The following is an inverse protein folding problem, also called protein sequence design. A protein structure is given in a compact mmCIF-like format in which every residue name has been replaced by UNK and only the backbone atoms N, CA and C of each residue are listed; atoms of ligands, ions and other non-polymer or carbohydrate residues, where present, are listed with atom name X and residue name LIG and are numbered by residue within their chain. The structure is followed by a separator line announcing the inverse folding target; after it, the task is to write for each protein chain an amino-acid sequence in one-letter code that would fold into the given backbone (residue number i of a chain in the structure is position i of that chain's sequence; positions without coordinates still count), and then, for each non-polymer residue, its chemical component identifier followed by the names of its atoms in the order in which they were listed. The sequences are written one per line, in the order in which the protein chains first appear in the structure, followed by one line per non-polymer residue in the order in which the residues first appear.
data_IF_920876415669
#
_entry.id   IF_920876415669
#
_cell.length_a   1.000
_cell.length_b   1.000
_cell.length_c   1.000
_cell.angle_alpha   90.00
_cell.angle_beta   90.00
_cell.angle_gamma   90.00
#
_symmetry.space_group_name_H-M   'P 1'
#
loop_
_entity.id
_entity.type
_entity.pdbx_description
1 polymer ?
#
# COMPACT_ATOMS: atom_id res chain seq x y z
N UNK A 1 13.14 15.17 -4.15
CA UNK A 1 13.60 15.05 -2.94
C UNK A 1 11.64 15.95 -2.29
N UNK A 2 10.98 15.14 -1.77
CA UNK A 2 9.89 15.61 -0.86
C UNK A 2 10.36 16.89 -0.55
N UNK A 3 9.48 18.03 -0.82
CA UNK A 3 9.80 19.23 -0.21
C UNK A 3 9.07 19.83 0.91
N UNK A 4 8.39 18.77 1.41
CA UNK A 4 7.24 19.67 2.55
C UNK A 4 7.51 18.51 3.69
N UNK A 5 7.59 18.53 4.90
CA UNK A 5 7.64 17.71 5.68
C UNK A 5 6.46 17.94 7.25
N UNK A 6 5.82 17.05 7.35
CA UNK A 6 5.13 17.54 8.62
C UNK A 6 4.92 16.29 9.57
N UNK A 7 5.28 16.90 10.84
CA UNK A 7 6.03 16.21 11.89
C UNK A 7 5.18 16.07 13.21
N UNK A 8 4.61 15.62 13.99
CA UNK A 8 4.51 15.81 15.36
C UNK A 8 2.79 16.13 15.64
N UNK A 9 2.10 17.51 16.40
CA UNK A 9 1.08 17.18 16.35
C UNK A 9 0.40 17.77 15.28
N UNK A 10 1.23 18.36 14.12
CA UNK A 10 0.81 18.87 12.56
C UNK A 10 0.44 18.28 11.60
N UNK A 11 0.31 17.16 11.91
CA UNK A 11 -0.11 15.38 10.93
C UNK A 11 -1.36 15.65 11.05
N UNK A 12 -2.31 16.09 9.78
CA UNK A 12 -3.29 15.96 9.26
C UNK A 12 -3.51 15.13 8.00
N UNK A 13 -3.60 13.99 7.67
CA UNK A 13 -4.01 13.42 6.38
C UNK A 13 -5.40 14.44 5.85
N UNK A 14 -6.03 15.39 6.71
CA UNK A 14 -7.37 15.57 6.03
C UNK A 14 -7.17 16.84 5.80
N UNK A 15 -5.41 17.31 5.45
CA UNK A 15 -5.37 18.25 4.71
C UNK A 15 -5.15 18.17 3.41
N UNK A 16 -5.09 16.67 2.73
CA UNK A 16 -5.60 16.36 1.34
C UNK A 16 -6.71 16.09 1.35
N UNK A 17 -7.11 16.52 0.09
CA UNK A 17 -8.49 15.62 -0.56
C UNK A 17 -8.71 14.22 -0.42
N UNK A 18 -9.26 13.99 0.65
CA UNK A 18 -9.46 12.45 1.48
C UNK A 18 -10.71 12.02 0.46
N UNK A 19 -10.67 11.42 -0.47
CA UNK A 19 -12.42 11.16 -0.84
C UNK A 19 -13.41 9.87 -0.23
N UNK A 20 -14.12 10.40 0.22
CA UNK A 20 -15.19 9.36 0.14
C UNK A 20 -15.58 8.54 -1.23
N UNK A 21 -15.30 7.34 -1.47
CA UNK A 21 -15.38 6.87 -3.00
C UNK A 21 -16.41 6.68 -3.22
N UNK A 22 -17.89 5.86 -2.62
CA UNK A 22 -18.91 5.57 -2.86
C UNK A 22 -19.49 6.21 -1.74
N UNK A 23 -21.16 5.87 -1.99
CA UNK A 23 -22.28 6.52 -1.00
C UNK A 23 -22.67 5.92 0.53
N UNK A 24 -21.56 4.50 -0.15
CA UNK A 24 -21.76 3.52 1.10
C UNK A 24 -20.67 2.94 1.72
N UNK A 25 -19.66 3.56 1.84
CA UNK A 25 -18.13 3.42 1.60
C UNK A 25 -18.09 3.83 3.58
N UNK A 26 -17.57 3.08 4.38
CA UNK A 26 -17.19 3.23 5.45
C UNK A 26 -16.80 4.61 6.28
N UNK A 27 -16.21 5.42 5.23
CA UNK A 27 -15.28 6.30 5.32
C UNK A 27 -14.81 7.01 4.63
N UNK A 28 -13.65 7.96 4.65
CA UNK A 28 -12.68 8.62 3.51
C UNK A 28 -11.72 7.15 3.51
N UNK A 29 -11.22 7.18 2.48
CA UNK A 29 -9.85 6.48 1.96
C UNK A 29 -8.69 7.30 1.36
N UNK A 30 -8.05 7.12 2.32
CA UNK A 30 -6.56 8.41 1.81
C UNK A 30 -5.54 7.37 0.72
N UNK A 31 -5.47 5.47 0.60
CA UNK A 31 -5.21 5.09 -0.30
C UNK A 31 -5.44 4.15 -0.69
N UNK A 32 -6.03 4.25 -2.04
CA UNK A 32 -6.93 3.39 -3.05
C UNK A 32 -5.61 2.95 -4.07
N UNK A 33 -4.99 4.02 -4.47
CA UNK A 33 -4.00 3.83 -6.01
C UNK A 33 -3.20 4.06 -4.77
N UNK A 34 -2.37 3.27 -3.57
CA UNK A 34 -1.11 3.85 -2.89
C UNK A 34 -0.28 2.17 -3.48
N UNK A 35 1.04 2.53 -2.73
CA UNK A 35 2.10 1.12 -2.27
C UNK A 35 1.95 1.34 -0.69
N UNK A 36 1.82 0.52 0.46
CA UNK A 36 1.54 -0.09 1.52
C UNK A 36 3.34 -0.67 1.60
N UNK A 37 4.59 0.32 2.20
CA UNK A 37 5.44 -0.69 2.60
C UNK A 37 5.57 -0.73 3.79
N UNK A 38 5.91 -2.39 3.94
CA UNK A 38 6.37 -2.91 5.42
C UNK A 38 7.72 -3.78 5.43
N UNK A 39 9.01 -4.48 6.18
CA UNK A 39 9.19 -5.15 6.13
C UNK A 39 9.28 -6.66 7.40
N UNK A 40 10.00 -7.65 6.69
CA UNK A 40 9.91 -8.67 7.57
C UNK A 40 10.79 -8.14 9.15
N UNK A 41 10.01 -9.00 10.21
CA UNK A 41 11.41 -8.40 11.15
C UNK A 41 12.00 -9.36 11.35
N UNK A 42 12.25 -10.82 10.93
CA UNK A 42 13.18 -12.18 10.65
C UNK A 42 13.91 -11.94 9.58
N UNK A 43 13.79 -11.78 8.36
CA UNK A 43 14.32 -11.41 7.06
C UNK A 43 14.79 -10.45 6.91
N UNK A 44 14.66 -9.51 7.10
CA UNK A 44 14.74 -7.98 6.72
C UNK A 44 14.40 -7.34 5.46
N UNK A 45 12.81 -8.43 4.76
CA UNK A 45 12.94 -8.33 3.60
C UNK A 45 11.48 -7.23 3.12
N UNK A 46 11.95 -6.37 2.03
CA UNK A 46 10.85 -5.54 2.15
C UNK A 46 9.62 -6.15 1.46
N UNK A 47 8.45 -5.81 1.33
CA UNK A 47 7.25 -6.07 0.50
C UNK A 47 6.67 -4.33 0.39
N UNK A 48 6.63 -4.16 -0.84
CA UNK A 48 5.51 -3.05 -1.01
C UNK A 48 4.29 -3.25 -1.89
N UNK A 49 3.24 -3.66 -1.10
CA UNK A 49 1.70 -3.89 -2.00
C UNK A 49 0.82 -2.53 -1.97
N UNK A 50 -0.25 -2.91 -2.55
CA UNK A 50 -1.67 -2.06 -3.14
C UNK A 50 -2.38 -2.41 -1.97
N UNK A 51 -2.66 -1.91 -0.36
CA UNK A 51 -3.67 -2.30 0.08
C UNK A 51 -4.55 -0.88 0.24
N UNK A 52 -5.77 -0.99 0.98
CA UNK A 52 -6.88 0.27 0.78
C UNK A 52 -6.53 0.42 2.48
N UNK A 53 -6.06 1.81 2.67
CA UNK A 53 -5.94 2.83 3.44
C UNK A 53 -7.44 3.98 3.99
N UNK A 54 -7.59 3.38 5.26
CA UNK A 54 -8.92 4.27 5.34
C UNK A 54 -8.39 5.04 6.48
N UNK A 55 -8.89 6.72 6.35
CA UNK A 55 -8.36 7.39 6.95
C UNK A 55 -9.90 7.65 8.27
N UNK A 56 -9.06 7.39 9.48
CA UNK A 56 -10.21 7.62 10.71
C UNK A 56 -10.12 8.77 11.83
N UNK A 57 -9.17 9.80 11.49
CA UNK A 57 -8.82 10.70 12.45
C UNK A 57 -7.53 11.46 11.31
N UNK A 58 -7.12 12.57 12.14
CA UNK A 58 -6.13 13.45 11.67
C UNK A 58 -4.68 12.85 11.33
N UNK A 59 -3.97 11.63 12.12
CA UNK A 59 -3.20 11.20 12.42
C UNK A 59 -3.56 9.18 12.43
N UNK A 60 -4.45 8.96 12.65
CA UNK A 60 -5.26 7.57 12.90
C UNK A 60 -5.86 7.11 11.24
N UNK A 61 -4.91 5.72 10.73
CA UNK A 61 -5.59 5.58 9.62
C UNK A 61 -5.97 3.81 9.82
N UNK A 62 -6.53 2.91 9.68
CA UNK A 62 -6.20 1.39 8.77
C UNK A 62 -6.08 0.93 7.64
N UNK A 63 -5.73 -0.26 7.71
CA UNK A 63 -5.39 -0.95 6.11
C UNK A 63 -5.87 -1.99 6.02
N UNK A 64 -6.92 -2.39 5.52
CA UNK A 64 -7.46 -3.91 5.02
C UNK A 64 -6.31 -4.45 4.35
N UNK A 65 -5.62 -5.92 4.65
CA UNK A 65 -4.76 -6.34 4.05
C UNK A 65 -5.06 -8.02 3.85
N UNK A 66 -5.73 -8.42 2.61
CA UNK A 66 -6.39 -9.63 2.66
C UNK A 66 -5.52 -11.09 2.85
N UNK A 67 -5.93 -11.85 3.32
CA UNK A 67 -5.38 -13.32 3.48
C UNK A 67 -4.28 -13.57 2.42
N UNK A 68 -3.20 -14.19 2.91
CA UNK A 68 -1.95 -14.67 1.66
C UNK A 68 -1.03 -13.57 1.37
N UNK A 69 -1.28 -12.39 1.87
CA UNK A 69 -0.28 -10.94 1.55
C UNK A 69 0.66 -11.07 2.40
N UNK A 70 2.34 -10.55 1.81
CA UNK A 70 3.09 -10.68 2.49
C UNK A 70 2.96 -9.57 2.94
N UNK A 71 2.56 -8.21 2.77
CA UNK A 71 2.24 -7.41 4.06
C UNK A 71 1.73 -7.26 5.19
N UNK A 72 0.61 -8.47 4.92
CA UNK A 72 0.11 -9.04 6.40
C UNK A 72 0.87 -9.93 7.15
N UNK A 73 1.27 -11.07 6.78
CA UNK A 73 2.51 -11.71 7.03
C UNK A 73 3.56 -10.84 7.82
N UNK A 74 3.69 -9.94 7.09
CA UNK A 74 4.75 -9.13 8.00
C UNK A 74 4.90 -8.26 8.86
N UNK A 75 3.25 -7.91 8.97
CA UNK A 75 2.53 -7.08 10.50
C UNK A 75 2.42 -7.71 11.39
N UNK A 76 1.68 -9.30 11.01
CA UNK A 76 1.19 -10.14 11.87
C UNK A 76 2.67 -10.53 13.01
N UNK A 77 3.53 -10.72 12.04
CA UNK A 77 4.89 -10.88 13.00
C UNK A 77 5.26 -10.19 14.40
N UNK A 78 4.92 -8.80 13.79
CA UNK A 78 5.50 -8.07 14.73
C UNK A 78 4.31 -7.88 15.80
N UNK A 79 3.23 -8.08 15.64
CA UNK A 79 1.75 -7.97 16.21
C UNK A 79 1.71 -9.00 17.21
N UNK A 80 1.86 -10.29 16.90
CA UNK A 80 2.13 -11.30 17.46
C UNK A 80 3.37 -11.49 18.68
N UNK A 81 4.30 -10.40 18.52
CA UNK A 81 5.30 -10.40 19.42
C UNK A 81 5.03 -9.03 20.42
N UNK A 82 4.14 -8.25 20.34
CA UNK A 82 3.27 -7.24 20.93
C UNK A 82 4.08 -6.31 20.32
N UNK A 83 4.94 -6.12 19.33
CA UNK A 83 5.57 -5.10 19.10
C UNK A 83 5.08 -3.82 17.94
N UNK A 84 5.29 -3.23 17.74
CA UNK A 84 4.18 -2.20 16.73
C UNK A 84 5.07 -2.53 15.35
N UNK A 85 4.41 -2.43 13.97
CA UNK A 85 4.79 -2.55 12.85
C UNK A 85 5.02 -1.12 11.91
N UNK A 86 6.47 -0.76 12.01
CA UNK A 86 6.57 -0.11 10.84
C UNK A 86 6.15 0.06 9.56
N UNK A 87 5.36 1.21 9.03
CA UNK A 87 4.49 1.01 8.21
C UNK A 87 5.06 2.53 7.23
N UNK A 88 4.93 2.67 5.83
CA UNK A 88 4.95 3.74 5.04
C UNK A 88 4.08 3.44 3.86
N UNK A 89 3.01 4.37 3.76
CA UNK A 89 2.10 4.67 2.91
C UNK A 89 2.46 5.61 1.77
N UNK A 90 2.21 5.28 0.57
CA UNK A 90 3.17 6.17 -0.46
C UNK A 90 2.07 6.07 -1.84
N UNK A 91 1.78 7.44 -1.68
CA UNK A 91 0.38 7.55 -2.63
C UNK A 91 1.14 8.81 -3.48
N UNK A 92 0.25 8.62 -5.17
CA UNK A 92 1.48 9.14 -6.18
C UNK A 92 2.36 8.30 -6.14
N UNK A 93 2.40 7.35 -5.87
CA UNK A 93 2.95 6.44 -6.95
C UNK A 93 3.65 6.41 -8.56
N UNK A 94 5.13 6.68 -8.13
CA UNK A 94 4.83 6.52 -10.40
C UNK A 94 4.34 5.00 -10.39
N UNK A 95 4.00 5.09 -12.12
CA UNK A 95 3.29 3.57 -12.75
C UNK A 95 4.06 2.40 -12.31
N UNK A 96 5.59 2.45 -12.83
CA UNK A 96 5.99 1.38 -12.80
C UNK A 96 6.21 0.55 -11.92
N UNK A 97 6.44 1.77 -10.43
CA UNK A 97 6.68 0.61 -8.78
C UNK A 97 4.87 0.73 -8.59
N UNK A 98 3.58 1.73 -8.98
CA UNK A 98 2.21 0.97 -8.98
C UNK A 98 2.02 -0.65 -9.24
N UNK A 99 2.41 -0.59 -10.62
CA UNK A 99 2.58 -2.06 -11.06
C UNK A 99 3.05 -3.14 -10.21
N UNK A 100 4.21 -2.87 -9.61
CA UNK A 100 4.90 -4.27 -8.81
C UNK A 100 3.77 -3.96 -7.66
N UNK A 101 3.69 -2.81 -6.78
CA UNK A 101 2.66 -2.97 -5.72
C UNK A 101 1.46 -3.72 -5.64
N UNK A 102 1.02 -3.73 -7.01
CA UNK A 102 -0.40 -4.46 -7.65
C UNK A 102 -0.16 -5.72 -7.90
N UNK A 103 0.97 -6.20 -8.43
CA UNK A 103 1.19 -7.77 -8.59
C UNK A 103 1.60 -8.69 -7.33
N UNK A 104 1.20 -9.84 -7.53
CA UNK A 104 2.03 -11.03 -7.01
C UNK A 104 2.73 -11.68 -7.36
N UNK A 105 4.12 -10.80 -6.79
CA UNK A 105 5.23 -11.41 -7.12
C UNK A 105 5.78 -12.91 -6.15
N UNK A 106 6.61 -13.57 -6.82
CA UNK A 106 7.67 -14.61 -6.04
C UNK A 106 7.89 -13.86 -4.99
N UNK A 107 8.08 -15.01 -3.82
CA UNK A 107 9.23 -14.25 -2.31
C UNK A 107 10.16 -13.78 -2.95
N UNK A 108 11.43 -14.40 -4.04
CA UNK A 108 12.62 -14.17 -4.01
C UNK A 108 12.92 -13.15 -5.26
N UNK A 109 11.61 -12.32 -4.95
CA UNK A 109 11.63 -11.16 -6.16
C UNK A 109 11.21 -9.77 -5.37
N UNK A 110 11.91 -8.64 -4.82
CA UNK A 110 11.91 -7.62 -4.17
C UNK A 110 10.36 -6.62 -5.54
N UNK A 111 9.91 -5.73 -4.85
CA UNK A 111 8.94 -5.34 -5.26
C UNK A 111 9.78 -3.87 -6.51
N UNK A 112 10.91 -3.62 -5.82
CA UNK A 112 11.84 -1.84 -5.98
C UNK A 112 12.49 -2.81 -7.54
N UNK A 113 13.14 -3.80 -6.80
CA UNK A 113 14.25 -5.06 -8.34
C UNK A 113 12.67 -5.28 -9.55
N UNK A 114 11.71 -5.64 -9.20
CA UNK A 114 11.39 -6.10 -10.37
C UNK A 114 10.60 -4.17 -11.24
N UNK A 115 10.39 -3.63 -10.30
CA UNK A 115 10.28 -2.11 -10.85
C UNK A 115 11.57 -1.18 -11.84
N UNK A 116 12.42 -1.87 -11.16
CA UNK A 116 13.90 -1.20 -11.48
C UNK A 116 13.83 -1.77 -13.38
N UNK A 117 14.09 -3.01 -12.85
CA UNK A 117 14.14 -4.66 -14.04
C UNK A 117 12.75 -3.77 -15.28
N UNK A 118 11.67 -3.30 -14.81
CA UNK A 118 11.16 -3.10 -16.06
C UNK A 118 11.44 -1.75 -16.25
N UNK A 119 11.97 -1.14 -15.72
CA UNK A 119 12.22 0.38 -15.94
C UNK A 119 13.62 0.89 -16.85
N UNK A 120 14.09 -0.05 -16.85
CA UNK A 120 15.77 -0.75 -17.50
C UNK A 120 16.69 -0.04 -16.60
N UNK A 121 16.34 0.37 -15.69
CA UNK A 121 17.37 1.10 -14.22
C UNK A 121 16.98 1.00 -12.80
N UNK A 122 18.22 1.06 -12.15
CA UNK A 122 17.58 1.17 -10.66
C UNK A 122 16.42 2.10 -10.20
N UNK A 123 15.71 1.94 -9.74
CA UNK A 123 15.02 3.21 -8.72
C UNK A 123 15.64 3.82 -8.07
N UNK A 124 15.52 5.34 -8.11
CA UNK A 124 15.52 6.48 -7.07
C UNK A 124 14.75 6.12 -5.93
N UNK A 125 15.44 6.24 -4.61
CA UNK A 125 14.30 5.23 -3.38
C UNK A 125 14.62 6.56 -2.17
N UNK A 126 14.30 7.00 -1.56
CA UNK A 126 14.34 7.75 -0.05
C UNK A 126 13.93 6.62 0.74
N UNK A 127 14.84 6.54 2.23
CA UNK A 127 15.07 5.90 3.20
C UNK A 127 14.16 6.93 4.13
N UNK A 128 13.04 6.59 4.54
CA UNK A 128 12.08 7.48 5.88
C UNK A 128 13.11 7.05 7.32
N UNK A 129 13.22 7.69 7.59
CA UNK A 129 13.70 8.34 8.85
C UNK A 129 12.99 8.01 10.37
N UNK A 130 12.04 7.33 10.28
CA UNK A 130 10.91 7.13 11.17
C UNK A 130 10.88 5.65 11.19
N UNK A 131 10.56 5.11 10.08
CA UNK A 131 10.42 3.78 9.94
C UNK A 131 12.01 2.87 9.47
N UNK A 132 12.71 3.71 8.96
CA UNK A 132 14.05 2.85 8.17
C UNK A 132 13.48 2.20 6.63
N UNK A 133 11.95 2.38 6.10
CA UNK A 133 11.74 1.70 5.13
C UNK A 133 11.81 2.72 3.79
N UNK A 134 12.76 1.76 2.87
CA UNK A 134 12.35 2.82 1.42
C UNK A 134 11.30 3.27 0.67
N UNK A 135 11.31 4.30 -0.04
CA UNK A 135 10.13 4.27 -0.71
C UNK A 135 10.59 5.37 -1.97
N UNK A 136 9.68 5.28 -3.34
CA UNK A 136 10.43 5.70 -4.27
C UNK A 136 10.83 7.24 -3.85
N UNK A 137 11.68 7.80 -4.70
CA UNK A 137 11.95 9.40 -4.41
C UNK A 137 11.19 10.16 -4.87
N UNK A 138 10.23 9.46 -6.36
CA UNK A 138 9.49 10.57 -6.77
C UNK A 138 8.01 10.36 -6.88
N UNK A 139 7.97 10.25 -5.43
CA UNK A 139 6.47 9.95 -4.64
C UNK A 139 5.99 11.09 -4.24
N UNK A 140 4.31 11.61 -4.48
CA UNK A 140 3.92 12.38 -4.37
C UNK A 140 3.51 13.26 -2.88
N UNK A 141 2.93 12.16 -2.20
CA UNK A 141 2.87 11.73 -0.38
C UNK A 141 3.37 10.49 0.17
N UNK A 142 4.17 11.07 0.80
CA UNK A 142 3.98 9.45 1.80
C UNK A 142 4.16 9.72 3.61
N UNK A 143 3.44 8.72 3.85
CA UNK A 143 3.16 8.91 5.29
C UNK A 143 3.86 7.75 6.43
N UNK A 144 4.57 8.58 6.79
CA UNK A 144 5.59 7.22 7.74
C UNK A 144 4.51 6.87 9.55
N UNK A 145 4.72 5.87 9.81
CA UNK A 145 3.65 5.50 10.78
C UNK A 145 4.38 3.93 11.17
N UNK A 146 3.20 3.65 12.66
CA UNK A 146 3.43 2.53 13.04
C UNK A 146 2.03 1.47 12.97
N UNK A 147 1.81 0.28 13.37
CA UNK A 147 0.67 -0.20 12.95
C UNK A 147 0.26 -0.80 14.87
N UNK A 148 -0.53 -0.58 15.60
CA UNK A 148 -0.48 -0.55 17.25
C UNK A 148 -0.92 -2.44 16.90
N UNK A 149 0.06 -2.96 18.32
CA UNK A 149 -0.36 -4.36 18.35
C UNK A 149 -1.84 -4.20 19.24
N UNK A 150 -1.75 -2.87 20.30
CA UNK A 150 -3.17 -3.23 21.21
C UNK A 150 -4.14 -2.23 20.93
N UNK A 151 -4.07 -1.55 19.66
CA UNK A 151 -5.51 -0.49 19.08
C UNK A 151 -5.96 -1.53 18.18
N UNK A 152 -7.16 -1.74 17.65
CA UNK A 152 -7.86 -1.79 16.69
C UNK A 152 -9.07 -1.14 16.81
N UNK A 153 -9.80 -0.68 15.19
CA UNK A 153 -11.14 -0.07 14.77
C UNK A 153 -11.91 -0.53 14.15
N UNK A 154 -12.81 -0.48 13.91
CA UNK A 154 -13.34 -0.86 11.96
C UNK A 154 -13.21 -0.34 11.25
N UNK A 155 -12.83 -1.05 10.34
CA UNK A 155 -12.57 -0.73 9.00
C UNK A 155 -13.31 -1.32 7.70
N UNK A 156 -13.53 -0.36 7.19
CA UNK A 156 -14.67 -0.25 5.89
C UNK A 156 -16.24 -0.25 6.32
N UNK A 157 -17.22 -0.50 5.40
CA UNK A 157 -17.01 -1.53 4.45
C UNK A 157 -16.76 -0.53 3.46
N UNK A 158 -16.28 -1.59 2.51
CA UNK A 158 -16.10 -0.63 1.21
C UNK A 158 -16.30 -1.09 -0.48
N UNK A 159 -16.73 -0.89 -1.28
CA UNK A 159 -16.41 -1.30 -2.50
C UNK A 159 -15.49 -2.26 -2.72
N UNK A 160 -15.87 -3.49 -3.20
CA UNK A 160 -14.44 -4.48 -3.63
C UNK A 160 -14.55 -4.69 -5.65
N UNK A 161 -13.13 -5.18 -5.51
CA UNK A 161 -13.41 -5.25 -6.83
C UNK A 161 -13.62 -5.94 -7.64
N UNK A 162 -14.85 -7.30 -7.12
CA UNK A 162 -16.03 -7.56 -7.80
C UNK A 162 -17.53 -6.95 -8.01
N UNK A 163 -17.18 -5.09 -7.75
CA UNK A 163 -17.98 -4.22 -8.23
C UNK A 163 -19.62 -4.54 -6.70
N UNK A 164 -19.50 -4.92 -5.91
CA UNK A 164 -19.95 -5.15 -4.67
C UNK A 164 -19.50 -4.60 -3.14
N UNK A 165 -20.13 -4.71 -2.20
CA UNK A 165 -19.80 -4.78 -0.82
C UNK A 165 -20.06 -6.17 -0.33
N UNK A 166 -18.77 -6.66 -0.94
CA UNK A 166 -18.81 -8.17 -0.21
C UNK A 166 -17.91 -8.47 1.07
N UNK A 167 -17.62 -7.38 1.28
CA UNK A 167 -16.41 -7.75 2.89
C UNK A 167 -16.74 -7.46 4.19
N UNK A 168 -18.10 -6.45 4.04
CA UNK A 168 -18.62 -5.66 5.35
C UNK A 168 -17.56 -4.68 5.96
N UNK A 169 -18.40 -4.43 7.24
CA UNK A 169 -16.70 -3.45 8.27
C UNK A 169 -16.06 -4.86 9.04
N UNK A 170 -14.89 -4.67 9.39
CA UNK A 170 -14.09 -5.20 10.45
C UNK A 170 -13.12 -5.09 11.35
N UNK A 171 -12.98 -5.32 12.24
CA UNK A 171 -11.75 -4.97 13.23
C UNK A 171 -10.06 -4.81 12.06
N UNK A 172 -9.40 -4.12 12.22
CA UNK A 172 -8.18 -3.83 11.54
C UNK A 172 -7.06 -2.87 12.67
N UNK A 173 -6.17 -3.39 12.80
CA UNK A 173 -5.57 -2.70 13.82
C UNK A 173 -5.14 -1.21 12.99
N UNK A 174 -4.79 -0.33 14.03
CA UNK A 174 -4.65 1.15 14.04
C UNK A 174 -3.59 1.57 13.45
N UNK A 175 -3.11 2.22 12.58
CA UNK A 175 -1.94 2.61 12.01
C UNK A 175 -2.09 4.29 12.86
N UNK A 176 -0.79 4.60 13.22
CA UNK A 176 -0.63 5.88 13.72
C UNK A 176 0.70 6.59 12.40
N UNK A 177 -0.27 7.65 11.73
CA UNK A 177 0.70 8.10 11.29
C UNK A 177 1.61 9.84 12.21
N UNK A 178 3.07 9.23 11.65
CA UNK A 178 3.90 10.17 12.97
C UNK A 178 4.70 11.23 11.71
N UNK A 179 4.55 11.21 10.77
CA UNK A 179 5.04 12.13 9.59
C UNK A 179 4.58 12.12 8.34
N UNK A 180 4.10 13.05 7.12
CA UNK A 180 3.92 13.19 6.30
C UNK A 180 5.07 13.55 5.30
N UNK A 181 5.82 13.28 4.44
CA UNK A 181 6.33 13.87 3.20
C UNK A 181 5.60 14.62 2.20
N UNK A 182 5.30 15.56 1.51
CA UNK A 182 4.77 15.52 0.07
C UNK A 182 5.56 16.52 -0.43
N UNK A 183 5.23 17.07 -2.32
CA UNK A 183 5.03 17.67 -3.03
C UNK A 183 4.83 18.97 -2.70
N UNK A 184 5.10 19.85 -3.02
CA UNK A 184 4.03 21.44 -2.71
C UNK A 184 3.13 21.21 -3.51
N UNK A 185 2.69 20.65 -4.61
CA UNK A 185 1.29 20.31 -5.21
C UNK A 185 0.77 18.99 -5.85
N UNK A 186 0.73 17.75 -4.80
CA UNK A 186 0.62 16.97 -4.59
C UNK A 186 -0.27 16.20 -5.54
N UNK A 187 -0.12 15.16 -6.02
CA UNK A 187 -1.03 14.45 -6.46
C UNK A 187 -1.57 13.45 -5.74
N UNK A 188 -3.08 13.34 -5.30
CA UNK A 188 -3.86 12.29 -4.45
C UNK A 188 -4.23 11.24 -5.49
N UNK A 189 -3.29 10.06 -5.79
CA UNK A 189 -4.24 8.82 -6.59
C UNK A 189 -5.22 7.85 -5.93
N UNK A 190 -6.15 8.06 -6.67
CA UNK A 190 -7.58 6.94 -5.91
C UNK A 190 -7.65 5.97 -7.32
N UNK A 191 -7.94 4.90 -6.62
CA UNK A 191 -8.66 3.76 -7.28
C UNK A 191 -10.04 3.32 -6.36
N UNK A 192 -11.28 4.14 -7.20
CA UNK A 192 -12.48 3.99 -6.80
C UNK A 192 -12.88 2.19 -7.41
N UNK A 193 -13.14 1.27 -6.77
CA UNK A 193 -13.54 0.13 -7.17
C UNK A 193 -15.20 0.02 -8.42
N UNK A 194 -15.53 -0.65 -8.97
CA UNK A 194 -16.42 -0.27 -10.42
C UNK A 194 -16.98 -1.74 -10.55
N UNK A 195 -18.55 -1.72 -10.95
CA UNK A 195 -18.80 -3.17 -11.44
C UNK A 195 -17.99 -3.46 -12.60
N UNK A 196 -17.53 -4.39 -12.79
CA UNK A 196 -16.65 -4.61 -13.88
C UNK A 196 -17.27 -4.82 -15.20
N UNK A 197 -16.65 -4.14 -16.57
CA UNK A 197 -15.14 -3.93 -16.36
C UNK A 197 -14.99 -2.60 -15.91
N UNK A 198 -13.91 -2.23 -15.83
CA UNK A 198 -13.31 -1.01 -14.93
C UNK A 198 -12.02 -0.90 -15.57
N UNK A 199 -11.31 0.22 -15.05
CA UNK A 199 -10.02 0.45 -15.25
C UNK A 199 -8.89 -0.21 -14.83
N UNK A 200 -8.96 -0.33 -13.47
CA UNK A 200 -8.32 -1.11 -12.52
C UNK A 200 -8.32 -2.72 -12.56
N UNK A 201 -9.58 -3.03 -13.36
CA UNK A 201 -8.96 -4.45 -13.88
C UNK A 201 -8.39 -4.72 -15.25
N UNK A 202 -8.17 -3.98 -15.95
CA UNK A 202 -7.68 -4.11 -17.44
C UNK A 202 -6.26 -4.05 -17.63
N UNK A 203 -5.63 -3.49 -16.32
CA UNK A 203 -4.11 -3.71 -16.10
C UNK A 203 -3.83 -4.63 -15.81
N UNK A 204 -4.40 -5.47 -14.40
CA UNK A 204 -4.47 -6.83 -13.91
C UNK A 204 -4.82 -8.12 -15.01
N UNK A 205 -5.79 -7.62 -15.91
CA UNK A 205 -5.43 -8.74 -16.55
C UNK A 205 -4.61 -8.15 -17.78
N UNK A 206 -3.87 -7.57 -18.29
CA UNK A 206 -2.73 -8.18 -18.77
C UNK A 206 -1.63 -8.26 -18.30
N UNK A 207 -1.29 -8.23 -16.73
CA UNK A 207 -0.45 -9.34 -15.87
C UNK A 207 -0.54 -9.93 -15.72
N UNK A 208 -1.74 -10.54 -15.12
CA UNK A 208 -1.86 -11.85 -15.14
C UNK A 208 -2.27 -12.74 -16.14
N UNK A 209 -2.53 -12.23 -17.21
CA UNK A 209 -2.57 -13.02 -18.28
C UNK A 209 -0.99 -13.21 -18.88
N UNK A 210 0.02 -12.43 -18.73
CA UNK A 210 1.16 -12.72 -18.95
C UNK A 210 1.64 -13.62 -18.03
N UNK A 211 1.68 -13.59 -16.70
CA UNK A 211 2.38 -14.27 -15.40
C UNK A 211 1.32 -15.78 -16.02
N UNK A 212 0.21 -16.07 -16.16
CA UNK A 212 -0.66 -17.28 -16.54
C UNK A 212 0.43 -17.84 -18.02
N UNK A 213 0.29 -17.42 -19.19
CA UNK A 213 1.06 -17.57 -20.12
C UNK A 213 2.31 -17.95 -19.77
N UNK A 214 3.52 -17.44 -19.27
CA UNK A 214 4.60 -17.81 -19.10
C UNK A 214 4.44 -19.06 -17.84
N UNK A 215 3.57 -19.29 -17.25
CA UNK A 215 3.33 -20.44 -16.25
C UNK A 215 3.23 -21.79 -16.94
N UNK A 216 2.48 -21.73 -18.13
CA UNK A 216 1.82 -22.67 -19.34
C UNK A 216 3.02 -22.97 -19.95
N UNK A 217 3.91 -22.05 -20.56
CA UNK A 217 5.00 -22.08 -21.24
C UNK A 217 6.48 -22.32 -21.26
N UNK A 218 6.83 -21.83 -19.77
CA UNK A 218 7.75 -22.65 -19.62
C UNK A 218 7.55 -23.78 -18.66
N UNK A 219 8.61 -24.98 -19.86
CA UNK A 219 8.53 -26.17 -18.88
C UNK A 219 9.36 -26.15 -17.46
N UNK A 220 8.75 -26.52 -16.79
CA UNK A 220 9.77 -26.92 -15.22
C UNK A 220 10.76 -27.21 -16.07
N UNK A 221 12.05 -26.07 -15.76
CA UNK A 221 13.44 -26.26 -15.49
C UNK A 221 13.66 -26.82 -14.07
N UNK A 222 12.75 -27.97 -13.87
CA UNK A 222 13.64 -28.29 -12.21
C UNK A 222 14.86 -28.76 -12.35
N UNK A 223 15.86 -27.98 -11.87
CA UNK A 223 17.38 -28.80 -11.48
C UNK A 223 16.81 -28.94 -10.36
#
# INVERSE_FOLDING_TARGET
MLENIVEGDDVDMFDFPVPVHHEADGGRYIGTACGVITRDPDSGRVNMGTYRVQAIGANKATSYISNGKQGLIQRDKYLAAGKPCPMAIVIGIDPVSFLAARYTLPDSVCEFDWAGALSGKPLDVLEGELTGLPFPAGSEIVMEGEVSPDETTEEGPFGEWHGYYAGGARPEPVITIKRIYHRSDPILTCAASQKPPHSHLFERCFLRSAGLWDSLIMPRCRT
#
